data_IF_206269596222
#
_entry.id   IF_206269596222
#
_cell.length_a   1.000
_cell.length_b   1.000
_cell.length_c   1.000
_cell.angle_alpha   90.00
_cell.angle_beta   90.00
_cell.angle_gamma   90.00
#
_symmetry.space_group_name_H-M   'P 1'
#
loop_
_entity.id
_entity.type
_entity.pdbx_description
1 polymer ?
#
# COMPACT_ATOMS: atom_id res chain seq x y z
N UNK A 1 -20.96 -2.01 -28.37
CA UNK A 1 -19.78 -1.55 -27.76
C UNK A 1 -18.77 -2.62 -28.91
N UNK A 2 -17.64 -1.91 -29.43
CA UNK A 2 -16.60 -2.37 -30.18
C UNK A 2 -16.45 -3.71 -29.43
N UNK A 3 -16.07 -4.42 -29.96
CA UNK A 3 -15.61 -6.30 -29.28
C UNK A 3 -14.28 -5.92 -28.94
N UNK A 4 -13.92 -6.50 -27.46
CA UNK A 4 -12.51 -5.65 -27.16
C UNK A 4 -11.53 -6.58 -27.54
N UNK A 5 -10.30 -6.42 -27.62
CA UNK A 5 -9.10 -6.87 -27.58
C UNK A 5 -8.08 -7.31 -26.08
N UNK A 6 -8.49 -8.26 -25.37
CA UNK A 6 -7.52 -8.30 -24.36
C UNK A 6 -6.04 -9.43 -24.59
N UNK A 7 -5.42 -8.78 -23.58
CA UNK A 7 -3.81 -9.74 -23.98
C UNK A 7 -4.12 -10.09 -22.89
N UNK A 8 -3.75 -11.77 -22.48
CA UNK A 8 -3.11 -11.56 -21.19
C UNK A 8 -1.87 -12.33 -20.92
N UNK A 9 -1.33 -12.23 -20.27
CA UNK A 9 0.18 -12.22 -19.38
C UNK A 9 0.54 -13.27 -18.42
N UNK A 10 0.88 -14.25 -18.51
CA UNK A 10 1.51 -15.07 -17.54
C UNK A 10 2.67 -14.64 -16.56
N UNK A 11 3.12 -14.57 -15.63
CA UNK A 11 3.77 -14.61 -14.90
C UNK A 11 4.84 -15.86 -14.53
N UNK A 12 6.11 -16.29 -14.69
CA UNK A 12 6.73 -17.52 -13.49
C UNK A 12 6.59 -17.51 -12.15
N UNK A 13 6.93 -16.05 -11.99
CA UNK A 13 7.80 -15.41 -10.67
C UNK A 13 8.97 -16.27 -10.39
N UNK A 14 9.71 -16.31 -11.48
CA UNK A 14 10.64 -17.51 -11.09
C UNK A 14 9.92 -19.20 -11.33
N UNK A 15 10.51 -19.67 -10.09
CA UNK A 15 9.72 -21.07 -9.84
C UNK A 15 8.76 -21.04 -9.15
N UNK A 16 8.19 -19.90 -8.78
CA UNK A 16 6.94 -19.33 -7.41
C UNK A 16 5.59 -20.03 -7.74
N UNK A 17 5.61 -19.26 -9.35
CA UNK A 17 4.25 -20.03 -9.97
C UNK A 17 4.74 -21.48 -10.93
N UNK A 18 5.79 -21.12 -11.66
CA UNK A 18 5.55 -21.95 -12.77
C UNK A 18 6.57 -23.08 -12.34
N UNK A 19 7.19 -23.56 -11.28
CA UNK A 19 7.39 -24.40 -10.45
C UNK A 19 6.37 -25.35 -10.23
N UNK A 20 4.74 -24.93 -10.11
CA UNK A 20 3.95 -26.04 -9.76
C UNK A 20 3.24 -25.73 -11.18
N UNK A 21 2.74 -24.85 -11.57
CA UNK A 21 2.17 -24.79 -12.60
C UNK A 21 2.77 -24.50 -14.18
N UNK A 22 1.92 -25.52 -15.10
CA UNK A 22 2.56 -25.58 -16.07
C UNK A 22 2.08 -24.33 -17.08
N UNK A 23 2.35 -23.46 -17.31
CA UNK A 23 2.28 -22.38 -17.80
C UNK A 23 2.04 -22.51 -19.18
N UNK A 24 2.98 -23.11 -20.10
CA UNK A 24 2.62 -23.55 -21.57
C UNK A 24 0.89 -24.67 -21.71
N UNK A 25 0.75 -25.15 -21.15
CA UNK A 25 -0.41 -25.66 -20.93
C UNK A 25 -1.71 -24.57 -20.67
N UNK A 26 -1.44 -23.83 -19.88
CA UNK A 26 -2.28 -22.37 -19.53
C UNK A 26 -2.23 -21.45 -20.65
N UNK A 27 -1.33 -21.05 -21.03
CA UNK A 27 -1.44 -19.99 -22.70
C UNK A 27 -2.01 -20.96 -23.76
N UNK A 28 -2.20 -22.51 -24.17
CA UNK A 28 -2.95 -22.88 -25.03
C UNK A 28 -4.19 -23.40 -24.49
N UNK A 29 -4.43 -23.46 -23.35
CA UNK A 29 -5.81 -23.44 -23.14
C UNK A 29 -6.42 -22.41 -23.05
N UNK A 30 -6.47 -21.05 -23.09
CA UNK A 30 -6.90 -19.61 -23.07
C UNK A 30 -6.61 -18.97 -24.36
N UNK A 31 -5.74 -19.13 -25.24
CA UNK A 31 -5.35 -18.28 -26.74
C UNK A 31 -7.03 -18.08 -27.31
N UNK A 32 -7.70 -19.28 -27.20
CA UNK A 32 -8.83 -19.36 -27.74
C UNK A 32 -10.54 -18.93 -27.04
N UNK A 33 -10.08 -18.42 -25.73
CA UNK A 33 -11.37 -17.74 -25.60
C UNK A 33 -11.65 -16.52 -26.42
N UNK A 34 -13.29 -16.20 -26.19
CA UNK A 34 -13.35 -14.82 -26.48
C UNK A 34 -12.77 -13.63 -26.52
N UNK A 35 -12.74 -13.11 -27.42
CA UNK A 35 -11.75 -11.49 -27.11
C UNK A 35 -10.55 -11.60 -26.99
N UNK A 36 -9.66 -12.45 -26.75
CA UNK A 36 -8.22 -12.81 -26.64
C UNK A 36 -7.90 -12.93 -27.84
N UNK A 37 -6.65 -11.82 -27.94
CA UNK A 37 -6.29 -11.44 -29.05
C UNK A 37 -4.64 -12.06 -29.43
N UNK A 38 -3.82 -12.44 -27.44
CA UNK A 38 -2.86 -12.54 -27.52
C UNK A 38 -2.42 -12.87 -26.40
N UNK A 39 -1.75 -13.75 -26.23
CA UNK A 39 -1.05 -14.47 -25.04
C UNK A 39 0.50 -14.80 -25.15
N UNK A 40 0.75 -13.81 -23.80
CA UNK A 40 2.75 -14.23 -23.61
C UNK A 40 2.48 -14.58 -22.00
N UNK A 41 3.73 -15.42 -22.23
CA UNK A 41 4.26 -15.57 -20.42
C UNK A 41 5.40 -14.66 -20.58
N UNK A 42 5.98 -14.84 -19.58
CA UNK A 42 7.48 -13.97 -18.95
C UNK A 42 8.00 -14.26 -17.25
N UNK A 43 9.24 -14.65 -17.43
CA UNK A 43 9.71 -14.76 -15.62
C UNK A 43 9.33 -14.01 -15.00
N UNK A 44 9.20 -12.68 -15.08
CA UNK A 44 8.69 -11.43 -14.15
C UNK A 44 8.28 -10.13 -14.38
N UNK A 45 7.07 -10.88 -14.86
CA UNK A 45 6.20 -9.16 -15.31
C UNK A 45 6.47 -8.24 -14.64
N UNK A 46 6.44 -8.04 -13.22
CA UNK A 46 6.50 -6.90 -12.55
C UNK A 46 7.98 -6.09 -12.61
N UNK A 47 8.89 -6.83 -13.10
CA UNK A 47 10.31 -6.22 -13.57
C UNK A 47 10.27 -5.14 -15.13
N UNK A 48 11.10 -4.34 -15.09
CA UNK A 48 11.42 -3.81 -16.07
C UNK A 48 11.21 -3.87 -17.09
N UNK A 49 11.96 -5.09 -17.95
CA UNK A 49 11.40 -5.80 -19.22
C UNK A 49 10.29 -6.42 -18.80
N UNK A 50 9.50 -7.02 -17.89
CA UNK A 50 8.46 -7.40 -18.04
C UNK A 50 7.25 -6.20 -18.15
N UNK A 51 7.38 -5.65 -17.70
CA UNK A 51 6.50 -4.23 -17.93
C UNK A 51 6.62 -4.07 -19.45
N UNK A 52 7.80 -3.88 -19.81
CA UNK A 52 8.18 -3.07 -21.26
C UNK A 52 7.03 -3.84 -22.15
N UNK A 53 7.11 -5.67 -21.97
CA UNK A 53 6.79 -6.20 -22.57
C UNK A 53 5.46 -5.74 -23.07
N UNK A 54 4.29 -5.84 -21.51
CA UNK A 54 3.25 -5.46 -21.61
C UNK A 54 2.90 -4.06 -22.49
N UNK A 55 3.46 -3.06 -22.36
CA UNK A 55 3.43 -1.96 -22.70
C UNK A 55 3.47 -2.05 -24.45
N UNK A 56 4.86 -2.90 -24.86
CA UNK A 56 4.91 -2.91 -26.48
C UNK A 56 3.55 -3.61 -26.92
N UNK A 57 3.14 -4.60 -26.22
CA UNK A 57 1.74 -5.92 -26.99
C UNK A 57 0.68 -4.77 -26.92
N UNK A 58 0.35 -4.42 -25.87
CA UNK A 58 -0.66 -3.26 -25.64
C UNK A 58 -0.82 -2.30 -27.31
N UNK A 59 0.01 -1.98 -27.37
CA UNK A 59 0.78 -0.76 -28.45
C UNK A 59 0.15 -2.34 -29.90
N UNK A 60 1.41 -3.14 -30.30
CA UNK A 60 1.38 -3.83 -31.27
C UNK A 60 0.15 -4.30 -31.67
N UNK A 61 -0.68 -5.31 -30.39
CA UNK A 61 -1.67 -6.02 -30.89
C UNK A 61 -3.28 -4.85 -30.62
N UNK A 62 -2.78 -3.89 -30.46
CA UNK A 62 -3.82 -2.70 -30.15
C UNK A 62 -4.89 -3.18 -29.03
N UNK A 63 -5.00 -3.04 -28.00
CA UNK A 63 -5.26 -3.74 -26.43
C UNK A 63 -6.21 -3.16 -25.81
N UNK A 64 -7.31 -3.33 -25.66
CA UNK A 64 -8.46 -2.69 -25.23
C UNK A 64 -8.64 -3.17 -23.51
N UNK A 65 -8.25 -4.20 -23.51
CA UNK A 65 -7.95 -4.85 -21.75
C UNK A 65 -7.02 -5.93 -21.69
N UNK A 66 -6.59 -6.04 -20.51
CA UNK A 66 -5.50 -6.46 -19.88
C UNK A 66 -5.71 -7.67 -19.00
N UNK A 67 -5.30 -8.63 -19.03
CA UNK A 67 -5.40 -10.05 -18.07
C UNK A 67 -4.16 -10.45 -17.72
N UNK A 68 -3.16 -10.04 -16.28
CA UNK A 68 -2.29 -10.41 -15.56
C UNK A 68 -2.63 -11.63 -14.83
N UNK A 69 -2.00 -13.08 -14.88
CA UNK A 69 -1.53 -14.43 -14.53
C UNK A 69 -0.37 -13.98 -13.65
N UNK A 70 -0.72 -14.08 -12.41
CA UNK A 70 0.40 -13.46 -11.88
C UNK A 70 0.25 -13.65 -9.96
N UNK A 71 1.00 -12.79 -8.81
CA UNK A 71 0.43 -12.61 -8.07
C UNK A 71 -0.49 -11.77 -7.09
N UNK A 72 -0.85 -11.86 -5.89
CA UNK A 72 -1.94 -10.94 -5.10
C UNK A 72 -2.28 -9.51 -6.49
N UNK A 73 -3.29 -8.86 -6.09
CA UNK A 73 -3.61 -7.52 -6.83
C UNK A 73 -3.81 -6.39 -5.78
N UNK A 74 -3.43 -7.40 -4.09
CA UNK A 74 -3.22 -6.46 -3.34
C UNK A 74 -1.40 -5.47 -3.22
N UNK A 75 -0.74 -6.73 -4.15
CA UNK A 75 0.82 -6.59 -4.12
C UNK A 75 0.96 -5.32 -5.50
N UNK A 76 0.87 -5.67 -6.82
CA UNK A 76 1.05 -5.25 -7.78
C UNK A 76 -0.22 -4.72 -8.53
N UNK A 77 -1.46 -4.62 -7.84
CA UNK A 77 -1.96 -3.98 -8.97
C UNK A 77 -1.91 -2.29 -9.03
N UNK A 78 -1.43 -1.56 -8.65
CA UNK A 78 -0.90 -0.44 -8.70
C UNK A 78 0.24 -0.28 -9.58
N UNK A 79 1.42 -0.83 -9.11
CA UNK A 79 2.68 -1.36 -10.57
C UNK A 79 1.52 -1.62 -11.95
N UNK A 80 0.76 -2.56 -12.06
CA UNK A 80 0.37 -2.83 -13.48
C UNK A 80 -0.66 -1.89 -14.17
N UNK A 81 -1.19 -1.16 -13.03
CA UNK A 81 -2.37 0.20 -12.95
C UNK A 81 -1.55 1.07 -13.93
N UNK A 82 -0.38 1.55 -13.11
CA UNK A 82 1.05 2.18 -14.00
C UNK A 82 1.45 1.75 -15.29
N UNK A 83 1.74 0.89 -15.12
CA UNK A 83 2.02 0.17 -16.45
C UNK A 83 0.68 0.35 -17.71
N UNK A 84 -0.12 0.44 -17.51
CA UNK A 84 -1.31 0.73 -18.06
C UNK A 84 -1.38 1.89 -18.47
N UNK A 85 -1.01 2.96 -17.77
CA UNK A 85 -1.42 4.32 -18.07
C UNK A 85 -0.07 4.63 -18.85
N UNK A 86 1.19 4.30 -18.40
CA UNK A 86 2.39 4.89 -19.55
C UNK A 86 2.15 3.90 -20.94
N UNK A 87 1.57 3.03 -20.37
CA UNK A 87 0.77 2.28 -22.37
C UNK A 87 0.03 3.43 -23.11
N UNK A 88 -0.76 4.17 -22.64
CA UNK A 88 -2.35 4.95 -22.67
C UNK A 88 -3.32 4.14 -22.74
N UNK A 89 -3.17 3.13 -21.68
CA UNK A 89 -4.56 2.78 -21.92
C UNK A 89 -5.26 3.19 -20.43
N UNK A 90 -6.72 3.28 -20.17
CA UNK A 90 -7.45 3.20 -18.91
C UNK A 90 -6.88 1.64 -17.85
N UNK A 91 -6.17 2.84 -16.63
CA UNK A 91 -5.90 1.05 -15.58
C UNK A 91 -6.74 0.87 -15.06
N UNK A 92 -8.21 1.10 -15.19
CA UNK A 92 -9.31 0.11 -15.21
C UNK A 92 -9.88 -1.21 -15.79
N UNK A 93 -9.15 -1.12 -16.92
CA UNK A 93 -8.88 -1.85 -17.64
C UNK A 93 -8.22 -3.31 -17.66
N UNK A 94 -7.40 -3.17 -16.29
CA UNK A 94 -6.76 -4.58 -16.11
C UNK A 94 -7.28 -5.21 -15.22
N UNK A 95 -7.23 -6.69 -15.29
CA UNK A 95 -7.45 -7.58 -14.19
C UNK A 95 -6.65 -8.45 -13.81
N UNK A 96 -6.87 -8.82 -12.36
CA UNK A 96 -5.29 -9.94 -12.20
C UNK A 96 -5.84 -11.08 -11.72
N UNK A 97 -5.61 -12.10 -11.93
CA UNK A 97 -5.80 -13.41 -11.75
C UNK A 97 -4.64 -13.78 -10.63
N UNK A 98 -5.02 -13.90 -9.87
CA UNK A 98 -4.15 -14.76 -8.72
C UNK A 98 -3.69 -16.29 -8.53
N UNK A 99 -2.58 -16.11 -9.53
CA UNK A 99 -1.57 -17.95 -10.11
C UNK A 99 -0.57 -18.25 -8.77
N UNK A 100 -0.39 -17.03 -7.74
CA UNK A 100 0.47 -17.48 -6.64
C UNK A 100 0.08 -17.88 -5.64
N UNK A 101 -0.42 -16.88 -4.40
CA UNK A 101 -0.74 -16.98 -3.35
C UNK A 101 -2.38 -17.74 -3.06
N UNK A 102 -3.03 -17.99 -4.03
CA UNK A 102 -4.23 -18.39 -4.40
C UNK A 102 -4.31 -19.91 -5.04
N UNK A 103 -3.11 -19.63 -5.80
CA UNK A 103 -2.88 -21.35 -6.20
C UNK A 103 -1.74 -21.99 -6.22
N UNK A 104 -0.72 -21.68 -7.07
CA UNK A 104 0.41 -22.60 -7.24
C UNK A 104 1.30 -22.79 -5.53
N UNK A 105 1.04 -21.76 -4.81
CA UNK A 105 2.30 -21.81 -3.62
C UNK A 105 1.82 -22.79 -2.45
N UNK A 106 -0.26 -22.88 -2.62
CA UNK A 106 -1.01 -23.83 -1.62
C UNK A 106 -1.25 -25.53 -2.34
N UNK A 107 -1.06 -25.57 -3.40
CA UNK A 107 -0.92 -26.91 -4.39
C UNK A 107 0.41 -27.03 -5.05
N UNK A 108 1.43 -27.29 -4.41
CA UNK A 108 2.79 -28.04 -4.38
C UNK A 108 2.43 -29.01 -4.34
N UNK A 109 1.94 -29.86 -4.00
CA UNK A 109 1.37 -31.30 -3.74
C UNK A 109 0.86 -31.89 -4.80
N UNK A 110 -0.04 -30.84 -5.56
CA UNK A 110 -0.82 -31.34 -7.00
C UNK A 110 -1.16 -30.44 -7.76
N UNK A 111 0.40 -30.56 -8.88
CA UNK A 111 0.48 -29.74 -9.90
C UNK A 111 -0.80 -29.86 -11.09
N UNK A 112 -0.87 -30.68 -11.46
CA UNK A 112 -1.82 -30.96 -12.13
C UNK A 112 -3.38 -30.45 -12.04
N UNK A 113 -3.69 -30.69 -10.84
CA UNK A 113 -5.41 -29.67 -10.24
C UNK A 113 -4.56 -27.95 -10.02
N UNK A 114 -3.49 -27.98 -10.03
CA UNK A 114 -2.96 -26.43 -10.18
C UNK A 114 -3.01 -25.53 -11.53
N UNK A 115 -2.75 -26.83 -11.91
CA UNK A 115 -2.68 -25.97 -13.55
C UNK A 115 -4.18 -25.84 -14.02
N UNK A 116 -5.33 -26.80 -14.14
CA UNK A 116 -6.20 -26.97 -13.95
C UNK A 116 -7.13 -25.44 -13.62
N UNK A 117 -6.71 -25.35 -12.22
CA UNK A 117 -7.30 -24.17 -11.48
C UNK A 117 -6.71 -22.79 -12.30
N UNK A 118 -5.90 -22.93 -12.09
CA UNK A 118 -4.83 -21.84 -13.18
C UNK A 118 -5.95 -21.47 -14.78
N UNK A 119 -6.06 -22.25 -15.44
CA UNK A 119 -6.63 -21.94 -16.48
C UNK A 119 -8.66 -21.32 -15.98
N UNK A 120 -9.07 -21.71 -15.12
CA UNK A 120 -10.43 -21.40 -14.58
C UNK A 120 -10.34 -19.98 -14.17
N UNK A 121 -9.07 -19.43 -13.43
CA UNK A 121 -8.96 -18.44 -12.86
C UNK A 121 -8.87 -17.28 -14.11
N UNK A 122 -7.80 -17.67 -15.26
CA UNK A 122 -7.52 -17.14 -16.28
C UNK A 122 -8.63 -16.72 -17.23
N UNK A 123 -9.37 -17.86 -17.38
CA UNK A 123 -10.98 -17.71 -17.68
C UNK A 123 -12.12 -17.10 -17.37
N UNK A 124 -11.87 -16.73 -15.85
CA UNK A 124 -13.02 -15.75 -15.05
C UNK A 124 -12.67 -14.53 -15.13
N UNK A 125 -10.76 -14.49 -14.66
CA UNK A 125 -10.56 -12.95 -15.31
C UNK A 125 -10.58 -12.19 -16.98
N UNK A 126 -10.48 -13.10 -17.37
CA UNK A 126 -11.19 -12.97 -18.64
C UNK A 126 -12.10 -12.03 -19.08
N UNK A 127 -13.17 -13.57 -18.67
CA UNK A 127 -14.65 -13.38 -18.46
C UNK A 127 -15.46 -11.72 -18.03
N UNK A 128 -14.31 -11.22 -16.27
CA UNK A 128 -14.82 -10.39 -16.24
C UNK A 128 -14.15 -8.93 -17.25
N UNK A 129 -12.71 -8.73 -17.80
CA UNK A 129 -12.18 -7.79 -18.16
C UNK A 129 -12.92 -7.54 -19.80
N UNK A 130 -13.61 -8.32 -20.10
CA UNK A 130 -14.92 -8.13 -21.00
C UNK A 130 -15.41 -7.31 -20.95
N UNK A 131 -15.77 -7.14 -19.66
CA UNK A 131 -17.33 -5.63 -19.19
C UNK A 131 -17.03 -5.06 -18.12
N UNK A 132 -15.38 -4.64 -18.44
CA UNK A 132 -14.80 -3.52 -17.34
C UNK A 132 -15.13 -2.18 -18.50
N UNK A 133 -14.88 -1.55 -17.79
CA UNK A 133 -15.37 0.06 -18.15
C UNK A 133 -13.82 0.87 -17.88
N UNK A 134 -13.53 1.80 -18.64
CA UNK A 134 -12.57 2.92 -18.20
C UNK A 134 -13.33 3.83 -17.13
N UNK A 135 -12.70 4.21 -16.42
CA UNK A 135 -13.06 4.87 -15.19
C UNK A 135 -12.31 5.69 -15.00
N UNK A 136 -13.03 7.05 -14.55
CA UNK A 136 -11.55 8.21 -14.04
C UNK A 136 -11.30 8.28 -12.37
N UNK A 137 -9.77 7.96 -12.13
CA UNK A 137 -9.39 8.54 -10.65
C UNK A 137 -10.32 9.82 -10.31
N UNK A 138 -10.94 9.90 -8.79
CA UNK A 138 -11.57 10.97 -8.65
C UNK A 138 -10.44 11.90 -7.84
N UNK A 139 -9.97 13.24 -8.28
CA UNK A 139 -9.81 13.67 -7.73
C UNK A 139 -9.67 14.41 -6.45
N UNK A 140 -9.34 14.23 -5.06
CA UNK A 140 -9.52 14.87 -3.82
C UNK A 140 -8.66 15.94 -3.21
N UNK A 141 -9.49 16.82 -2.73
CA UNK A 141 -8.37 17.71 -2.06
C UNK A 141 -7.42 16.93 -0.78
N UNK A 142 -6.30 17.62 -0.32
CA UNK A 142 -5.84 16.62 0.68
C UNK A 142 -5.72 17.91 1.76
N UNK A 143 -6.14 17.77 2.91
CA UNK A 143 -5.38 18.32 4.26
C UNK A 143 -4.14 18.26 4.39
N UNK A 144 -3.82 19.72 4.25
CA UNK A 144 -2.02 19.74 4.75
C UNK A 144 -1.83 20.05 5.87
N UNK A 145 -2.32 18.46 6.95
CA UNK A 145 -1.96 18.83 8.28
C UNK A 145 -1.73 16.90 8.20
N UNK A 146 -1.35 16.94 9.50
CA UNK A 146 -0.80 15.31 9.81
C UNK A 146 -1.28 15.32 11.31
N UNK A 147 -1.97 14.20 11.87
CA UNK A 147 -1.67 13.27 13.29
C UNK A 147 -0.67 12.29 13.57
N UNK A 148 -0.36 12.65 14.91
CA UNK A 148 0.55 11.63 15.07
C UNK A 148 -0.25 10.82 16.31
N UNK A 149 -0.24 9.72 16.62
CA UNK A 149 -0.72 9.21 17.91
C UNK A 149 0.22 8.10 17.99
N UNK A 150 0.53 8.80 19.53
CA UNK A 150 1.48 8.51 20.47
C UNK A 150 3.04 9.26 19.94
N UNK A 151 3.21 9.88 21.35
CA UNK A 151 4.22 10.39 21.37
C UNK A 151 5.66 10.19 21.98
N UNK A 152 6.22 8.39 21.79
CA UNK A 152 7.02 8.15 21.96
C UNK A 152 8.22 8.47 21.00
N UNK A 153 9.52 8.01 21.09
CA UNK A 153 10.44 8.65 20.20
C UNK A 153 10.46 8.28 18.43
N UNK A 154 9.59 6.97 18.07
CA UNK A 154 9.01 7.41 16.65
C UNK A 154 7.79 8.06 15.81
N UNK A 155 6.92 8.56 17.55
CA UNK A 155 6.13 9.97 17.19
C UNK A 155 6.63 10.88 17.33
N UNK A 156 7.72 10.81 18.40
CA UNK A 156 8.30 12.43 18.29
C UNK A 156 9.29 12.89 17.09
N UNK A 157 9.99 11.78 16.36
CA UNK A 157 10.56 12.29 14.91
C UNK A 157 9.85 11.96 13.80
N UNK A 158 8.99 11.21 13.81
CA UNK A 158 7.86 11.44 12.59
C UNK A 158 7.03 13.08 12.87
N UNK A 159 6.75 13.46 14.34
CA UNK A 159 6.60 14.47 14.10
C UNK A 159 7.40 15.77 13.86
N UNK A 160 8.62 16.09 14.81
CA UNK A 160 9.54 16.86 14.21
C UNK A 160 9.64 16.75 12.53
N UNK A 161 10.12 15.48 11.74
CA UNK A 161 10.74 15.69 10.57
C UNK A 161 9.56 16.30 9.57
N UNK A 162 8.25 16.02 9.99
CA UNK A 162 6.71 16.66 8.86
C UNK A 162 7.05 18.07 9.32
N UNK A 163 6.95 18.45 10.55
CA UNK A 163 6.90 19.72 10.99
C UNK A 163 8.27 20.52 10.37
N UNK A 164 9.60 20.02 10.59
CA UNK A 164 10.62 21.03 9.92
C UNK A 164 10.41 20.95 8.12
N UNK A 165 9.62 19.85 7.96
CA UNK A 165 8.92 20.16 6.36
C UNK A 165 7.93 21.31 5.76
N UNK A 166 7.52 21.84 6.95
CA UNK A 166 6.68 22.79 7.27
C UNK A 166 5.36 22.85 7.23
N UNK A 167 4.72 21.33 7.41
CA UNK A 167 3.27 21.02 7.95
C UNK A 167 2.90 20.77 9.48
N UNK A 168 2.01 21.32 9.37
CA UNK A 168 1.23 21.25 10.42
C UNK A 168 0.76 19.68 10.96
N UNK A 169 1.40 19.47 12.10
CA UNK A 169 1.10 18.15 12.95
C UNK A 169 0.34 18.58 14.21
N UNK A 170 -0.35 17.48 14.44
CA UNK A 170 -1.41 17.19 15.40
C UNK A 170 -0.52 15.71 16.82
N UNK A 171 0.15 15.96 17.95
CA UNK A 171 0.97 15.07 18.25
C UNK A 171 -0.02 14.74 19.40
N UNK A 172 -0.71 13.34 19.26
CA UNK A 172 -2.04 12.80 20.07
C UNK A 172 -1.10 11.80 21.29
N UNK A 173 -0.86 12.01 22.68
CA UNK A 173 -0.40 11.33 23.65
C UNK A 173 -1.26 10.96 24.55
N UNK A 174 -1.79 9.68 25.04
CA UNK A 174 -2.42 8.99 25.86
C UNK A 174 -2.07 9.68 27.31
N UNK A 175 -0.48 9.49 27.48
CA UNK A 175 -0.35 10.12 29.08
C UNK A 175 0.33 11.44 29.31
N UNK A 176 0.31 11.74 30.25
CA UNK A 176 0.39 13.56 30.72
C UNK A 176 1.68 14.15 29.78
N UNK A 177 2.50 12.81 29.90
CA UNK A 177 4.12 13.10 28.77
C UNK A 177 3.86 12.29 27.86
N UNK A 178 4.96 13.00 26.40
CA UNK A 178 5.71 12.20 25.82
C UNK A 178 7.13 11.39 26.39
N UNK A 179 7.77 10.62 25.22
CA UNK A 179 9.00 10.19 25.30
C UNK A 179 8.63 8.41 25.69
N UNK A 180 7.71 8.12 25.75
CA UNK A 180 6.87 6.71 25.92
C UNK A 180 8.34 5.99 26.69
N UNK A 181 8.19 4.37 26.29
CA UNK A 181 9.31 3.61 27.15
C UNK A 181 10.29 4.02 27.09
N UNK A 182 10.90 4.63 26.07
CA UNK A 182 12.44 5.02 26.36
C UNK A 182 12.56 5.97 27.17
N UNK A 183 11.79 7.28 27.79
CA UNK A 183 11.89 7.89 28.82
C UNK A 183 12.02 7.18 29.99
N UNK A 184 11.64 5.84 30.25
CA UNK A 184 11.74 4.72 31.67
C UNK A 184 13.15 4.07 31.28
N UNK A 185 13.83 3.79 30.31
CA UNK A 185 15.12 3.26 30.43
C UNK A 185 16.28 4.20 30.82
N UNK A 186 17.50 3.57 31.70
CA UNK A 186 18.65 4.12 31.99
C UNK A 186 18.95 4.20 30.98
N UNK A 187 19.72 3.36 29.95
CA UNK A 187 20.81 3.06 29.21
C UNK A 187 19.85 2.78 27.32
N UNK A 188 20.57 2.82 26.65
CA UNK A 188 20.12 2.29 24.85
C UNK A 188 21.57 1.27 24.44
N UNK A 189 21.08 0.40 24.35
CA UNK A 189 21.69 -0.97 23.48
C UNK A 189 22.31 0.20 21.92
N UNK A 190 23.20 -0.21 21.12
CA UNK A 190 24.34 -1.02 21.84
C UNK A 190 25.61 0.07 22.38
N UNK A 191 25.14 1.39 21.84
CA UNK A 191 26.38 2.90 22.69
C UNK A 191 26.39 2.60 24.15
N UNK A 192 25.29 2.06 24.61
CA UNK A 192 24.93 2.51 26.28
C UNK A 192 25.01 3.75 26.84
N UNK A 193 24.82 4.68 25.73
CA UNK A 193 24.14 5.95 26.04
C UNK A 193 23.14 6.15 26.97
N UNK A 194 23.07 7.40 27.94
CA UNK A 194 21.96 7.47 28.82
C UNK A 194 20.67 8.02 27.75
N UNK A 195 19.49 6.90 27.93
CA UNK A 195 18.29 7.65 27.14
C UNK A 195 17.83 8.74 27.29
N UNK A 196 17.98 9.52 28.28
CA UNK A 196 17.54 10.68 28.18
C UNK A 196 18.48 11.97 28.04
N UNK A 197 19.43 11.48 27.64
CA UNK A 197 20.32 12.65 26.91
C UNK A 197 19.91 12.72 24.81
N UNK A 198 19.33 11.42 24.67
CA UNK A 198 19.14 11.38 23.46
C UNK A 198 17.49 11.71 22.98
N UNK A 199 16.94 11.35 23.68
CA UNK A 199 15.28 11.59 24.05
C UNK A 199 14.76 13.01 24.49
N UNK A 200 15.51 13.95 25.64
CA UNK A 200 14.81 14.52 26.41
C UNK A 200 14.73 16.05 25.26
N UNK A 201 15.84 16.17 24.40
CA UNK A 201 16.47 17.38 23.37
C UNK A 201 15.03 17.26 22.19
N UNK A 202 14.80 16.11 21.81
CA UNK A 202 13.57 16.00 20.63
C UNK A 202 12.49 15.80 21.51
N UNK A 203 12.42 15.31 22.96
CA UNK A 203 10.95 15.73 23.67
C UNK A 203 10.65 17.39 23.72
N UNK A 204 11.34 18.22 24.26
CA UNK A 204 11.58 19.43 24.14
C UNK A 204 11.51 20.19 23.04
N UNK A 205 12.47 19.84 21.90
CA UNK A 205 12.15 20.07 20.25
C UNK A 205 10.59 20.16 20.09
N UNK A 206 9.85 18.96 20.31
CA UNK A 206 8.61 18.57 19.62
C UNK A 206 8.05 19.42 20.66
N UNK A 207 7.82 19.69 21.73
CA UNK A 207 7.04 20.58 22.78
C UNK A 207 7.05 21.99 22.50
N UNK A 208 7.77 22.49 21.52
CA UNK A 208 8.44 24.16 21.93
C UNK A 208 8.06 23.90 19.49
N UNK A 209 7.99 23.13 19.31
CA UNK A 209 8.18 23.14 17.80
C UNK A 209 6.44 23.84 17.19
N UNK A 210 6.73 25.45 16.49
CA UNK A 210 5.38 26.31 15.62
C UNK A 210 4.43 25.27 15.04
N UNK A 211 5.09 24.19 14.52
CA UNK A 211 3.92 23.26 13.43
C UNK A 211 3.54 22.24 14.38
N UNK A 212 4.09 22.21 15.41
CA UNK A 212 3.22 20.94 16.15
C UNK A 212 2.25 21.38 17.37
N UNK A 213 1.38 20.92 17.06
CA UNK A 213 0.70 20.69 18.00
C UNK A 213 0.13 19.65 19.36
N UNK A 214 1.02 19.80 20.93
CA UNK A 214 0.83 18.67 20.94
C UNK A 214 0.17 18.55 22.46
N UNK A 215 -0.54 17.71 22.05
CA UNK A 215 -1.95 17.37 23.12
C UNK A 215 -1.89 16.02 23.67
N UNK A 216 -1.35 16.04 25.23
CA UNK A 216 -1.07 15.15 25.87
C UNK A 216 -2.44 14.81 26.76
N UNK A 217 -2.58 13.62 27.54
CA UNK A 217 -4.02 13.14 27.92
C UNK A 217 -4.65 12.78 27.09
N UNK A 218 -4.81 12.53 26.21
CA UNK A 218 -5.60 12.74 25.22
C UNK A 218 -5.56 11.18 24.20
N UNK A 219 -6.73 10.77 23.82
CA UNK A 219 -6.91 9.48 23.24
C UNK A 219 -7.75 9.52 21.91
N UNK A 220 -7.30 9.30 20.89
CA UNK A 220 -8.34 9.19 19.45
C UNK A 220 -9.01 8.08 19.89
N UNK A 221 -10.64 8.66 19.94
CA UNK A 221 -11.70 7.85 19.58
C UNK A 221 -12.51 7.40 18.65
N UNK A 222 -12.65 7.77 17.82
CA UNK A 222 -12.82 7.68 16.56
C UNK A 222 -11.90 8.38 15.34
N UNK A 223 -11.97 8.12 14.07
CA UNK A 223 -11.37 8.34 12.90
C UNK A 223 -12.57 7.95 11.43
N UNK A 224 -13.05 9.04 10.78
CA UNK A 224 -13.88 8.92 9.97
C UNK A 224 -13.33 9.61 8.36
N UNK A 225 -13.16 9.09 7.32
CA UNK A 225 -13.31 9.91 6.31
C UNK A 225 -12.38 8.78 5.29
N UNK A 226 -11.02 9.45 4.54
CA UNK A 226 -10.56 8.79 3.37
C UNK A 226 -8.94 9.77 3.77
N UNK A 227 -7.93 8.60 3.12
CA UNK A 227 -7.27 9.48 2.73
C UNK A 227 -6.61 10.64 2.42
N UNK A 228 -6.24 11.86 3.38
CA UNK A 228 -6.24 13.32 2.94
C UNK A 228 -7.44 13.99 3.38
N UNK A 229 -8.64 13.41 3.89
CA UNK A 229 -10.09 13.95 4.19
C UNK A 229 -10.47 13.37 5.56
N UNK A 230 -9.40 12.78 6.82
CA UNK A 230 -9.90 12.30 7.82
C UNK A 230 -10.53 13.46 8.99
N UNK A 231 -11.48 13.26 9.39
CA UNK A 231 -12.37 13.53 10.81
C UNK A 231 -11.66 12.88 11.87
N UNK A 232 -10.95 13.24 12.77
CA UNK A 232 -10.50 12.42 14.15
C UNK A 232 -11.20 13.44 15.00
N UNK A 233 -12.15 12.21 16.16
CA UNK A 233 -12.87 13.23 17.19
C UNK A 233 -11.27 12.46 18.38
N UNK A 234 -11.22 13.36 19.06
CA UNK A 234 -10.18 13.45 20.55
C UNK A 234 -11.07 12.77 21.74
N UNK A 235 -10.39 12.43 22.55
CA UNK A 235 -10.30 12.35 23.95
C UNK A 235 -9.80 13.10 24.78
N UNK A 236 -10.34 14.25 25.39
CA UNK A 236 -8.93 14.97 25.88
C UNK A 236 -9.45 15.04 27.42
N UNK A 237 -8.58 14.32 28.12
CA UNK A 237 -9.08 13.63 29.82
C UNK A 237 -8.66 14.95 30.71
N UNK A 238 -8.85 15.29 31.41
CA UNK A 238 -9.39 16.21 32.50
C UNK A 238 -7.66 16.20 33.54
N UNK A 239 -6.71 17.62 33.18
CA UNK A 239 -5.80 17.44 33.99
C UNK A 239 -5.78 17.48 35.67
N UNK A 240 -7.27 18.18 35.81
CA UNK A 240 -8.01 18.69 37.31
C UNK A 240 -6.63 19.98 37.24
N UNK A 241 -6.03 20.65 36.24
CA UNK A 241 -5.13 21.83 37.01
C UNK A 241 -5.11 23.03 35.79
N UNK A 242 -5.41 23.60 35.61
CA UNK A 242 -5.71 25.08 34.60
C UNK A 242 -3.77 25.34 34.20
N UNK A 243 -3.72 24.58 33.02
CA UNK A 243 -2.57 24.73 32.04
C UNK A 243 -2.02 26.20 32.03
N UNK A 244 -3.02 27.04 32.23
CA UNK A 244 -1.86 28.43 31.56
C UNK A 244 -1.80 29.17 32.63
N UNK A 245 -1.93 28.43 33.51
CA UNK A 245 -1.34 29.26 35.22
C UNK A 245 -0.79 28.09 35.89
N UNK A 246 -0.31 27.17 35.26
CA UNK A 246 0.85 25.72 35.88
C UNK A 246 2.48 26.38 35.65
N UNK A 247 2.71 26.32 36.64
CA UNK A 247 4.36 26.71 36.80
C UNK A 247 5.61 25.53 36.82
N UNK A 248 4.44 24.16 37.17
CA UNK A 248 5.52 23.19 37.19
C UNK A 248 6.30 22.93 38.07
N UNK A 249 6.13 23.50 39.38
CA UNK A 249 6.44 23.93 40.41
C UNK A 249 6.75 22.22 41.61
N UNK A 250 5.43 21.28 41.36
CA UNK A 250 5.16 20.09 42.16
C UNK A 250 5.06 20.45 43.62
N UNK A 251 4.73 21.51 43.58
CA UNK A 251 4.24 21.89 45.21
C UNK A 251 2.25 22.40 45.30
#
# INVERSE_FOLDING_TARGET
>A
MPEKRIGVFLCHCGSNIAGVIDIPRVMEAVKDLPNVVHVEDYKYLCSKPGQQIIKDRISEHRLDGVVIGSCSPRMHELTFRQVMREAGLNPFLLEIANLREHDSWIHQNDPEAATEKAIDLIRMAVARARLLEPLEEPEVEITRASMVVGGGIAGISAALDMADAGFKVYLVEKEPSIGGKMARWDKTFPTLDCASCILTPRMAEAGSHPNIELITMAEVEKVDGYVGNFEVTIRQRPRYVDIDKCTSCGD
#
